data_IF_865625072131
#
_entry.id   IF_865625072131
#
_cell.length_a   1.000
_cell.length_b   1.000
_cell.length_c   1.000
_cell.angle_alpha   90.00
_cell.angle_beta   90.00
_cell.angle_gamma   90.00
#
_symmetry.space_group_name_H-M   'P 1'
#
loop_
_entity.id
_entity.type
_entity.pdbx_description
1 polymer ?
#
# COMPACT_ATOMS: atom_id res chain seq x y z
N UNK A 1 17.92 -1.26 2.64
CA UNK A 1 17.38 0.03 3.97
C UNK A 1 17.35 1.07 4.24
N UNK A 2 17.91 1.53 3.08
CA UNK A 2 17.94 3.13 2.95
C UNK A 2 16.77 4.11 3.33
N UNK A 3 16.14 3.64 3.09
CA UNK A 3 14.41 4.94 2.77
C UNK A 3 13.91 4.74 4.46
N UNK A 4 14.43 3.42 5.49
CA UNK A 4 13.94 3.30 6.90
C UNK A 4 15.25 3.81 7.56
N UNK A 5 16.09 3.88 7.12
CA UNK A 5 17.71 4.35 7.69
C UNK A 5 17.71 5.66 8.83
N UNK A 6 17.00 6.67 7.87
CA UNK A 6 17.43 8.10 7.77
C UNK A 6 17.08 8.63 9.09
N UNK A 7 16.09 7.90 9.68
CA UNK A 7 15.78 7.93 11.48
C UNK A 7 14.36 9.35 11.20
N UNK A 8 14.26 10.05 10.41
CA UNK A 8 13.61 10.41 10.01
C UNK A 8 12.13 10.67 9.23
N UNK A 9 11.05 10.61 9.09
CA UNK A 9 9.97 10.38 8.18
C UNK A 9 10.02 8.89 7.58
N UNK A 10 10.28 8.03 8.46
CA UNK A 10 10.66 6.62 7.95
C UNK A 10 9.22 6.10 7.19
N UNK A 11 8.29 6.26 7.24
CA UNK A 11 6.90 5.76 7.39
C UNK A 11 6.53 6.29 5.57
N UNK A 12 6.63 7.43 5.90
CA UNK A 12 6.42 8.16 4.71
C UNK A 12 7.51 7.28 3.04
N UNK A 13 8.68 8.02 3.33
CA UNK A 13 9.56 7.38 2.96
C UNK A 13 9.35 5.43 2.26
N UNK A 14 9.24 4.85 3.35
CA UNK A 14 8.96 3.61 3.11
C UNK A 14 7.75 3.18 2.25
N UNK A 15 6.62 3.88 2.60
CA UNK A 15 5.33 3.74 1.84
C UNK A 15 5.62 4.29 0.57
N UNK A 16 6.38 5.24 0.18
CA UNK A 16 6.20 5.60 -1.57
C UNK A 16 7.31 5.05 -2.10
N UNK A 17 8.88 4.06 -1.66
CA UNK A 17 9.08 3.28 -2.24
C UNK A 17 9.07 2.29 -2.10
N UNK A 18 7.81 1.86 -1.43
CA UNK A 18 6.93 0.42 -1.22
C UNK A 18 5.63 0.40 -2.83
N UNK A 19 5.17 1.65 -2.91
CA UNK A 19 4.44 2.14 -3.76
C UNK A 19 4.65 1.56 -5.17
N UNK A 20 6.04 2.60 -5.68
CA UNK A 20 6.48 2.25 -6.88
C UNK A 20 7.03 1.21 -6.95
N UNK A 21 7.63 -0.21 -6.30
CA UNK A 21 8.39 -1.34 -6.33
C UNK A 21 6.84 -1.94 -6.45
N UNK A 22 5.41 -2.06 -5.75
CA UNK A 22 4.55 -2.74 -5.97
C UNK A 22 3.81 -2.62 -7.09
N UNK A 23 4.41 -1.25 -7.44
CA UNK A 23 3.44 -0.80 -8.89
C UNK A 23 4.49 -1.67 -10.13
N UNK A 24 6.02 -1.31 -10.11
CA UNK A 24 6.86 -1.85 -11.05
C UNK A 24 7.00 -3.08 -11.01
N UNK A 25 6.81 -3.82 -9.69
CA UNK A 25 6.97 -5.62 -9.63
C UNK A 25 6.09 -6.24 -9.76
N UNK A 26 4.60 -5.80 -9.26
CA UNK A 26 3.71 -6.61 -8.71
C UNK A 26 3.71 -7.21 -7.23
N UNK A 27 2.86 -7.30 -6.32
CA UNK A 27 2.88 -8.36 -5.55
C UNK A 27 3.50 -9.61 -4.77
N UNK A 28 3.30 -10.56 -5.96
CA UNK A 28 4.27 -11.71 -6.24
C UNK A 28 5.80 -12.07 -5.90
N UNK A 29 6.46 -10.69 -6.78
CA UNK A 29 7.25 -10.26 -6.92
C UNK A 29 8.44 -9.64 -5.22
N UNK A 30 7.46 -9.15 -4.82
CA UNK A 30 8.21 -8.68 -3.14
C UNK A 30 8.21 -9.60 -2.50
N UNK A 31 9.44 -9.63 -1.56
CA UNK A 31 9.67 -10.55 -0.58
C UNK A 31 8.36 -10.89 0.62
N UNK A 32 8.47 -12.25 0.55
CA UNK A 32 7.02 -12.52 1.71
C UNK A 32 7.33 -12.01 3.25
N UNK A 33 9.04 -11.81 3.51
CA UNK A 33 8.63 -11.45 4.63
C UNK A 33 8.08 -9.91 5.05
N UNK A 34 7.86 -9.29 3.69
CA UNK A 34 7.43 -8.28 4.17
C UNK A 34 5.99 -7.85 3.66
N UNK A 35 5.13 -8.87 3.00
CA UNK A 35 4.24 -8.65 2.67
C UNK A 35 3.09 -9.75 3.59
N UNK A 36 3.63 -10.57 4.28
CA UNK A 36 2.90 -11.25 5.04
C UNK A 36 2.38 -11.03 6.37
N UNK A 37 3.82 -9.83 6.73
CA UNK A 37 3.21 -8.90 8.12
C UNK A 37 2.17 -8.32 7.95
N UNK A 38 1.70 -7.42 6.84
CA UNK A 38 0.50 -6.84 6.88
C UNK A 38 -1.55 -7.11 7.01
N UNK A 39 -0.99 -8.61 6.86
CA UNK A 39 -2.39 -9.17 6.69
C UNK A 39 -3.38 -8.96 6.30
N UNK A 40 -3.25 -7.88 5.19
CA UNK A 40 -3.92 -7.49 3.74
C UNK A 40 -5.14 -5.89 5.05
N UNK A 41 -4.84 -6.11 6.46
CA UNK A 41 -5.99 -5.16 6.65
C UNK A 41 -5.49 -3.62 7.43
N UNK A 42 -5.82 -2.74 6.84
CA UNK A 42 -5.68 -1.42 7.66
C UNK A 42 -6.87 -0.50 8.24
N UNK A 43 -5.93 -0.34 9.33
CA UNK A 43 -6.91 0.41 10.14
C UNK A 43 -6.76 1.85 10.21
N UNK A 44 -7.68 2.86 9.62
CA UNK A 44 -7.72 3.93 9.36
C UNK A 44 -8.70 5.33 10.61
N UNK A 45 -8.39 6.46 10.74
CA UNK A 45 -9.08 7.45 11.31
C UNK A 45 -10.05 7.86 10.47
N UNK A 46 -10.35 7.51 9.61
CA UNK A 46 -11.93 8.01 8.71
C UNK A 46 -13.12 7.26 9.21
N UNK A 47 -14.10 8.45 10.18
CA UNK A 47 -15.36 8.24 10.23
C UNK A 47 -16.08 7.27 9.20
N UNK A 48 -16.50 5.84 9.89
CA UNK A 48 -17.56 4.79 8.94
C UNK A 48 -16.41 4.39 8.05
N UNK A 49 -14.96 4.32 8.15
CA UNK A 49 -14.14 3.38 6.68
C UNK A 49 -12.85 3.25 7.94
N UNK A 50 -13.26 2.45 9.25
CA UNK A 50 -12.05 1.96 10.34
C UNK A 50 -11.35 0.74 9.96
N UNK A 51 -11.65 -0.23 9.68
CA UNK A 51 -11.14 -1.07 9.28
C UNK A 51 -11.60 -1.24 7.39
N UNK A 52 -10.54 -1.88 6.45
CA UNK A 52 -10.43 -1.28 4.93
C UNK A 52 -9.60 -2.65 4.96
N UNK A 53 -9.93 -3.86 3.81
CA UNK A 53 -9.31 -4.82 3.26
C UNK A 53 -8.35 -4.04 2.10
N UNK A 54 -7.32 -4.63 2.11
CA UNK A 54 -6.36 -3.78 1.10
C UNK A 54 -6.71 -4.21 -0.27
N UNK A 55 -7.27 -5.60 -0.47
CA UNK A 55 -7.87 -5.70 -1.91
C UNK A 55 -8.94 -5.16 -1.97
N UNK A 56 -10.03 -4.82 -1.19
CA UNK A 56 -10.91 -3.60 -1.47
C UNK A 56 -10.62 -2.40 -1.87
N UNK A 57 -9.66 -2.03 -1.31
CA UNK A 57 -9.01 -0.48 -1.73
C UNK A 57 -8.34 -0.44 -3.36
N UNK A 58 -7.85 -1.85 -3.40
CA UNK A 58 -7.77 -2.01 -4.73
C UNK A 58 -8.05 -1.86 -6.29
N UNK A 59 -9.12 -2.49 -5.34
CA UNK A 59 -10.52 -2.41 -6.93
C UNK A 59 -11.02 -1.28 -6.54
N UNK A 60 -11.31 -0.60 -5.59
CA UNK A 60 -11.86 0.58 -5.74
C UNK A 60 -11.52 1.77 -5.86
N UNK A 61 -10.28 1.54 -6.32
CA UNK A 61 -9.05 2.57 -6.84
C UNK A 61 -9.19 2.32 -8.25
N UNK A 62 -9.30 0.96 -8.60
CA UNK A 62 -9.08 0.51 -10.41
C UNK A 62 -10.48 1.10 -10.63
N UNK A 63 -11.66 0.87 -10.33
CA UNK A 63 -12.75 1.56 -10.80
C UNK A 63 -13.19 2.90 -10.54
N UNK A 64 -12.22 3.66 -10.01
CA UNK A 64 -11.70 5.49 -10.19
C UNK A 64 -11.24 5.64 -11.36
N UNK A 65 -9.88 4.68 -11.38
CA UNK A 65 -9.21 5.23 -12.73
C UNK A 65 -10.21 4.54 -13.81
N UNK A 66 -10.60 3.60 -13.74
CA UNK A 66 -11.59 3.47 -15.17
C UNK A 66 -12.72 4.33 -15.38
N UNK A 67 -13.16 4.68 -14.52
CA UNK A 67 -14.05 5.89 -14.70
C UNK A 67 -14.06 7.18 -15.10
N UNK A 68 -12.15 7.68 -14.87
CA UNK A 68 -11.76 8.94 -15.33
C UNK A 68 -10.75 8.98 -16.35
N UNK A 69 -10.60 7.33 -16.71
CA UNK A 69 -9.21 7.43 -18.41
C UNK A 69 -10.45 6.53 -18.84
N UNK A 70 -11.33 5.89 -18.72
CA UNK A 70 -12.40 5.37 -19.70
C UNK A 70 -13.60 6.27 -20.45
#
# INVERSE_FOLDING_TARGET
CRAVQACFDTDCNGATVGSILGACLGRSALPNRWVDKIHDTLYTGVAGYHVVQLPDLTRDTLQVIERVLG
#
